data_IF_822119244720
#
_entry.id   IF_822119244720
#
_cell.length_a   1.000
_cell.length_b   1.000
_cell.length_c   1.000
_cell.angle_alpha   90.00
_cell.angle_beta   90.00
_cell.angle_gamma   90.00
#
_symmetry.space_group_name_H-M   'P 1'
#
loop_
_entity.id
_entity.type
_entity.pdbx_description
1 polymer ?
#
# COMPACT_ATOMS: atom_id res chain seq x y z
N UNK A 1 -12.60 1.75 -34.90
CA UNK A 1 -11.63 1.20 -35.50
C UNK A 1 -11.66 -0.48 -36.53
N UNK A 2 -11.04 -0.60 -36.96
CA UNK A 2 -11.38 -2.09 -37.68
C UNK A 2 -10.56 -3.28 -37.08
N UNK A 3 -9.72 -3.24 -36.23
CA UNK A 3 -8.93 -4.45 -35.58
C UNK A 3 -10.12 -4.95 -34.62
N UNK A 4 -9.88 -6.22 -34.13
CA UNK A 4 -10.61 -7.09 -33.06
C UNK A 4 -10.44 -6.48 -31.73
N UNK A 5 -11.55 -6.39 -31.19
CA UNK A 5 -11.38 -5.56 -29.37
C UNK A 5 -10.83 -7.07 -29.02
N UNK A 6 -9.91 -6.70 -27.74
CA UNK A 6 -9.24 -7.41 -26.65
C UNK A 6 -10.78 -8.22 -26.41
N UNK A 7 -10.34 -9.67 -26.07
CA UNK A 7 -11.82 -10.72 -25.44
C UNK A 7 -12.14 -10.35 -24.12
N UNK A 8 -11.38 -9.36 -23.08
CA UNK A 8 -11.68 -8.80 -22.08
C UNK A 8 -12.35 -7.49 -21.81
N UNK A 9 -12.59 -6.80 -23.26
CA UNK A 9 -13.00 -5.42 -23.83
C UNK A 9 -14.92 -5.78 -22.31
N UNK A 10 -15.64 -6.74 -22.46
CA UNK A 10 -16.51 -6.72 -21.28
C UNK A 10 -16.28 -6.33 -20.03
N UNK A 11 -15.00 -6.99 -19.28
CA UNK A 11 -14.77 -6.60 -18.14
C UNK A 11 -14.46 -5.25 -18.20
N UNK A 12 -13.64 -4.28 -19.13
CA UNK A 12 -13.36 -2.64 -19.17
C UNK A 12 -14.80 -2.63 -19.40
N UNK A 13 -15.68 -2.82 -20.33
CA UNK A 13 -16.39 -1.96 -20.22
C UNK A 13 -17.65 -2.16 -19.18
N UNK A 14 -17.73 -2.92 -18.47
CA UNK A 14 -18.31 -3.03 -17.32
C UNK A 14 -18.13 -1.92 -15.87
N UNK A 15 -16.92 -2.17 -15.70
CA UNK A 15 -16.17 -0.68 -15.33
C UNK A 15 -16.59 0.04 -15.33
N UNK A 16 -15.76 0.95 -16.50
CA UNK A 16 -16.27 2.46 -16.44
C UNK A 16 -17.96 2.35 -16.51
N UNK A 17 -18.87 1.66 -16.77
CA UNK A 17 -20.45 1.63 -16.81
C UNK A 17 -21.24 1.75 -15.52
N UNK A 18 -19.89 1.55 -14.28
CA UNK A 18 -20.08 1.09 -12.58
C UNK A 18 -19.54 2.43 -12.45
N UNK A 19 -18.59 3.14 -12.92
CA UNK A 19 -17.55 4.02 -12.18
C UNK A 19 -17.38 4.93 -13.06
N UNK A 20 -18.50 6.06 -13.40
CA UNK A 20 -18.06 7.15 -14.49
C UNK A 20 -17.27 8.33 -14.08
N UNK A 21 -16.21 7.99 -13.22
CA UNK A 21 -15.35 8.66 -12.13
C UNK A 21 -13.33 8.19 -12.72
N UNK A 22 -14.00 7.15 -13.20
CA UNK A 22 -12.96 6.23 -14.00
C UNK A 22 -12.76 6.21 -15.86
N UNK A 23 -11.41 6.85 -15.81
CA UNK A 23 -10.99 6.76 -17.65
C UNK A 23 -10.14 6.20 -18.05
N UNK A 24 -9.41 5.18 -17.30
CA UNK A 24 -8.55 4.11 -17.19
C UNK A 24 -9.12 2.91 -16.38
N UNK A 25 -8.18 1.87 -17.31
CA UNK A 25 -8.64 0.42 -16.57
C UNK A 25 -7.01 -0.13 -17.65
N UNK A 26 -6.53 -0.90 -16.91
CA UNK A 26 -5.25 -2.24 -17.09
C UNK A 26 -5.68 -3.08 -16.91
N UNK A 27 -5.30 -4.06 -17.67
CA UNK A 27 -5.44 -5.75 -17.37
C UNK A 27 -4.53 -6.15 -17.59
N UNK A 28 -3.59 -6.82 -16.56
CA UNK A 28 -2.65 -7.91 -16.95
C UNK A 28 -2.04 -8.51 -15.87
N UNK A 29 -1.05 -9.45 -16.09
CA UNK A 29 -0.69 -11.09 -15.50
C UNK A 29 0.51 -11.29 -14.50
N UNK A 30 1.22 -10.36 -14.01
CA UNK A 30 2.10 -9.88 -13.50
C UNK A 30 1.94 -11.26 -12.11
N UNK A 31 3.44 -11.15 -12.11
CA UNK A 31 3.54 -13.16 -11.75
C UNK A 31 3.64 -13.22 -10.37
N UNK A 32 3.72 -12.19 -9.55
CA UNK A 32 3.32 -12.49 -7.96
C UNK A 32 2.02 -12.25 -7.60
N UNK A 33 1.25 -11.25 -7.93
CA UNK A 33 -0.16 -10.89 -8.11
C UNK A 33 -1.20 -12.13 -9.04
N UNK A 34 -0.43 -12.87 -9.51
CA UNK A 34 -1.31 -13.53 -10.50
C UNK A 34 -0.73 -14.72 -9.30
N UNK A 35 0.13 -15.14 -8.72
CA UNK A 35 0.33 -16.39 -8.02
C UNK A 35 -0.38 -16.52 -6.74
N UNK A 36 -0.83 -15.26 -6.20
CA UNK A 36 -2.15 -15.18 -5.02
C UNK A 36 -3.25 -15.43 -5.69
N UNK A 37 -3.97 -14.84 -6.94
CA UNK A 37 -4.82 -15.36 -7.47
C UNK A 37 -5.16 -16.33 -7.92
N UNK A 38 -4.02 -17.04 -8.42
CA UNK A 38 -3.62 -18.76 -8.59
C UNK A 38 -4.11 -19.25 -7.34
N UNK A 39 -3.37 -19.10 -5.61
CA UNK A 39 -3.46 -20.12 -4.71
C UNK A 39 -5.22 -19.56 -4.20
N UNK A 40 -5.73 -18.38 -4.94
CA UNK A 40 -6.89 -18.37 -4.10
C UNK A 40 -6.94 -17.69 -2.65
N UNK A 41 -6.12 -16.64 -2.42
CA UNK A 41 -5.74 -16.05 -1.21
C UNK A 41 -6.03 -14.36 -1.94
N UNK A 42 -6.58 -13.62 -1.06
CA UNK A 42 -6.95 -12.49 -1.09
C UNK A 42 -5.36 -11.45 -0.58
N UNK A 43 -5.15 -10.43 -1.26
CA UNK A 43 -3.59 -9.92 -0.67
C UNK A 43 -3.97 -9.02 0.81
N UNK A 44 -3.54 -9.27 2.01
CA UNK A 44 -3.60 -9.31 3.10
C UNK A 44 -3.37 -7.60 3.26
N UNK A 45 -4.12 -7.50 3.91
CA UNK A 45 -4.21 -5.55 4.56
C UNK A 45 -3.63 -5.23 5.82
N UNK A 46 -3.00 -4.05 6.44
CA UNK A 46 -2.35 -3.91 7.79
C UNK A 46 -1.34 -4.24 7.58
N UNK A 47 -0.33 -4.34 6.62
CA UNK A 47 1.18 -5.02 6.59
C UNK A 47 2.20 -4.25 6.05
N UNK A 48 1.86 -3.34 4.76
CA UNK A 48 2.75 -2.85 4.04
C UNK A 48 2.56 -1.27 3.69
N UNK A 49 3.05 -0.04 4.68
CA UNK A 49 2.15 0.67 5.13
C UNK A 49 1.74 1.38 3.35
N UNK A 50 2.99 1.42 2.06
CA UNK A 50 2.67 1.79 0.81
C UNK A 50 1.42 1.44 0.10
N UNK A 51 1.19 -0.08 0.52
CA UNK A 51 -0.08 -0.97 -0.12
C UNK A 51 -1.05 -0.19 0.52
N UNK A 52 -1.17 0.17 1.49
CA UNK A 52 -2.08 0.83 2.37
C UNK A 52 -2.90 2.16 1.88
N UNK A 53 -1.77 2.77 1.38
CA UNK A 53 -1.93 4.36 1.12
C UNK A 53 -2.12 4.26 -0.73
N UNK A 54 -1.42 3.79 -1.57
CA UNK A 54 -1.75 4.14 -3.01
C UNK A 54 -2.56 2.86 -3.25
N UNK A 55 -2.53 1.55 -2.08
CA UNK A 55 -3.36 0.42 -3.33
C UNK A 55 -4.82 0.30 -3.15
N UNK A 56 -4.86 0.20 -1.22
CA UNK A 56 -5.98 0.29 -0.67
C UNK A 56 -6.14 -1.27 -0.68
N UNK A 57 -7.63 -2.04 -0.12
CA UNK A 57 -7.70 -2.75 -0.67
C UNK A 57 -8.21 -3.55 -1.28
N UNK A 58 -7.37 -4.78 -1.69
CA UNK A 58 -7.46 -5.55 -3.19
C UNK A 58 -8.22 -6.90 -2.71
N UNK A 59 -9.57 -6.79 -3.70
CA UNK A 59 -10.52 -7.99 -3.80
C UNK A 59 -10.21 -9.49 -4.35
N UNK A 60 -10.13 -10.56 -3.69
CA UNK A 60 -10.27 -11.20 -4.68
C UNK A 60 -11.67 -11.62 -5.60
N UNK A 61 -11.56 -11.65 -7.01
CA UNK A 61 -12.95 -12.54 -7.54
C UNK A 61 -13.20 -13.85 -7.90
N UNK A 62 -13.92 -14.44 -7.74
CA UNK A 62 -13.90 -15.57 -8.05
C UNK A 62 -13.65 -16.25 -9.85
N UNK A 63 -13.21 -17.16 -9.99
CA UNK A 63 -12.81 -17.52 -11.26
C UNK A 63 -14.03 -17.75 -12.41
N UNK A 64 -13.47 -16.91 -13.50
CA UNK A 64 -14.31 -17.31 -14.68
C UNK A 64 -13.82 -17.17 -15.66
N UNK A 65 -13.91 -18.23 -16.65
CA UNK A 65 -13.37 -18.05 -17.93
C UNK A 65 -13.33 -16.78 -18.95
N UNK A 66 -11.89 -16.53 -19.54
CA UNK A 66 -11.99 -14.79 -20.31
C UNK A 66 -12.38 -14.89 -21.12
N UNK A 67 -12.93 -13.99 -21.11
CA UNK A 67 -13.95 -13.17 -22.52
C UNK A 67 -15.53 -13.78 -22.58
N UNK A 68 -15.79 -14.10 -21.15
CA UNK A 68 -17.51 -14.55 -21.01
C UNK A 68 -18.01 -13.01 -19.97
N UNK A 69 -19.34 -12.61 -20.28
CA UNK A 69 -19.77 -11.38 -19.54
C UNK A 69 -20.21 -11.66 -17.79
N UNK A 70 -19.62 -13.13 -17.65
CA UNK A 70 -19.73 -13.63 -16.28
C UNK A 70 -18.25 -13.04 -15.52
N UNK A 71 -17.15 -12.55 -16.43
CA UNK A 71 -15.79 -11.86 -15.83
C UNK A 71 -15.98 -10.71 -15.69
N UNK A 72 -16.83 -10.07 -15.85
CA UNK A 72 -17.56 -8.48 -15.99
C UNK A 72 -18.37 -8.94 -14.42
N UNK A 73 -19.44 -9.93 -14.50
CA UNK A 73 -20.32 -9.47 -13.42
C UNK A 73 -19.60 -9.95 -12.17
N UNK A 74 -18.25 -10.87 -12.17
CA UNK A 74 -17.92 -11.45 -10.81
C UNK A 74 -16.98 -10.14 -10.17
N UNK A 75 -16.72 -9.15 -11.28
CA UNK A 75 -16.00 -7.87 -10.31
C UNK A 75 -16.78 -6.66 -9.82
N UNK A 76 -17.89 -6.78 -10.19
CA UNK A 76 -19.18 -5.66 -10.08
C UNK A 76 -19.33 -5.62 -8.47
N UNK A 77 -19.45 -6.53 -8.05
CA UNK A 77 -19.19 -6.33 -6.47
C UNK A 77 -18.35 -5.64 -5.73
N UNK A 78 -16.89 -5.50 -6.08
CA UNK A 78 -16.12 -4.93 -5.95
C UNK A 78 -15.66 -3.39 -5.95
N UNK A 79 -15.91 -3.23 -7.52
CA UNK A 79 -15.60 -2.14 -8.35
C UNK A 79 -16.24 -0.73 -7.56
N UNK A 80 -16.72 -0.58 -6.57
CA UNK A 80 -16.90 0.61 -5.93
C UNK A 80 -16.01 0.95 -4.39
N UNK A 81 -15.72 -0.71 -4.24
CA UNK A 81 -14.97 -0.17 -2.94
C UNK A 81 -13.27 -0.51 -3.21
N UNK A 82 -12.95 -0.50 -4.21
CA UNK A 82 -11.44 -1.01 -4.97
C UNK A 82 -11.13 -0.27 -5.83
N UNK A 83 -9.46 -0.08 -6.33
CA UNK A 83 -9.54 -0.02 -7.57
C UNK A 83 -8.65 -0.98 -8.38
N UNK A 84 -8.70 -2.10 -6.97
CA UNK A 84 -7.43 -3.14 -7.86
C UNK A 84 -8.24 -4.13 -7.69
N UNK A 85 -8.46 -5.58 -8.40
CA UNK A 85 -8.92 -6.74 -8.29
C UNK A 85 -8.35 -7.97 -8.97
N UNK A 86 -7.88 -8.22 -7.88
CA UNK A 86 -7.33 -10.30 -8.68
C UNK A 86 -8.54 -10.89 -8.99
N UNK A 87 -7.95 -11.58 -9.97
CA UNK A 87 -9.00 -12.27 -10.88
C UNK A 87 -8.37 -13.64 -10.74
N UNK A 88 -9.38 -14.40 -9.98
CA UNK A 88 -8.71 -15.91 -9.65
C UNK A 88 -8.51 -16.96 -10.47
N UNK A 89 -7.53 -17.60 -10.34
CA UNK A 89 -6.81 -18.40 -11.45
C UNK A 89 -6.21 -17.52 -12.75
N UNK A 90 -6.25 -16.48 -12.67
CA UNK A 90 -5.94 -15.32 -14.10
C UNK A 90 -5.27 -14.40 -13.89
N UNK A 91 -5.43 -12.95 -13.13
CA UNK A 91 -4.43 -11.64 -12.87
C UNK A 91 -4.91 -11.29 -12.37
N UNK A 92 -4.70 -9.75 -12.90
CA UNK A 92 -5.44 -8.52 -11.79
C UNK A 92 -5.91 -7.51 -13.02
N UNK A 93 -6.78 -6.75 -12.20
CA UNK A 93 -7.28 -5.45 -13.16
C UNK A 93 -7.31 -4.19 -12.17
N UNK A 94 -6.91 -3.32 -12.81
CA UNK A 94 -6.54 -1.68 -12.13
C UNK A 94 -7.33 -0.88 -12.81
N UNK A 95 -8.32 -0.23 -12.27
CA UNK A 95 -8.86 1.06 -12.51
C UNK A 95 -8.87 2.41 -11.97
N UNK A 96 -8.87 3.41 -12.93
CA UNK A 96 -8.24 4.66 -12.23
C UNK A 96 -8.99 6.10 -12.89
N UNK A 97 -8.79 7.27 -12.60
CA UNK A 97 -8.80 8.47 -13.38
C UNK A 97 -8.01 8.72 -14.36
N UNK A 98 -6.91 7.95 -14.08
CA UNK A 98 -6.15 8.32 -15.79
C UNK A 98 -4.91 7.16 -15.82
N UNK A 99 -4.38 6.73 -16.61
CA UNK A 99 -3.72 5.63 -17.02
C UNK A 99 -2.29 5.62 -16.11
N UNK A 100 -1.84 6.72 -16.02
CA UNK A 100 -0.77 6.72 -14.81
C UNK A 100 -0.81 6.09 -13.37
N UNK A 101 -2.16 6.32 -13.54
CA UNK A 101 -2.38 6.12 -11.66
C UNK A 101 -2.85 4.35 -11.73
N UNK A 102 -3.11 3.60 -13.00
CA UNK A 102 -3.74 2.23 -13.27
C UNK A 102 -2.07 1.57 -12.97
N UNK A 103 -1.02 2.41 -13.89
CA UNK A 103 -0.17 1.75 -14.03
C UNK A 103 0.51 1.49 -12.36
N UNK A 104 0.92 2.57 -11.86
CA UNK A 104 1.54 2.62 -10.16
C UNK A 104 0.83 1.35 -9.78
N UNK A 105 -0.95 1.40 -9.58
CA UNK A 105 -1.33 0.48 -9.11
C UNK A 105 -0.56 -1.10 -9.12
N UNK A 106 -0.77 -1.32 -10.30
CA UNK A 106 -0.44 -2.86 -11.26
C UNK A 106 0.66 -3.36 -11.01
N UNK A 107 1.73 -1.70 -10.36
CA UNK A 107 3.40 -2.42 -10.01
C UNK A 107 3.03 -2.43 -8.80
N UNK A 108 2.37 -1.45 -7.76
CA UNK A 108 2.46 -1.96 -6.47
C UNK A 108 1.91 -3.20 -6.14
N UNK A 109 0.74 -3.16 -6.79
CA UNK A 109 0.07 -4.64 -5.95
C UNK A 109 1.21 -5.88 -6.60
N UNK A 110 1.80 -5.69 -7.53
CA UNK A 110 2.85 -7.16 -7.41
C UNK A 110 4.22 -7.06 -7.20
N UNK A 111 4.36 -5.82 -6.77
CA UNK A 111 5.68 -5.34 -5.43
C UNK A 111 5.37 -6.12 -4.56
N UNK A 112 3.92 -5.58 -3.84
CA UNK A 112 3.60 -5.86 -2.69
C UNK A 112 3.20 -7.72 -2.39
N UNK A 113 2.99 -8.16 -3.63
CA UNK A 113 2.13 -9.69 -3.44
C UNK A 113 3.49 -10.23 -3.16
N UNK A 114 4.83 -9.58 -4.05
CA UNK A 114 6.43 -10.43 -4.01
C UNK A 114 6.86 -10.21 -2.90
N UNK A 115 6.74 -8.82 -2.04
CA UNK A 115 7.24 -8.45 -0.75
C UNK A 115 6.29 -10.11 0.30
N UNK A 116 5.23 -10.12 0.13
CA UNK A 116 4.48 -11.12 1.08
C UNK A 116 4.84 -12.55 0.71
N UNK A 117 5.55 -12.91 0.02
CA UNK A 117 5.63 -14.23 -0.46
C UNK A 117 7.40 -13.95 0.18
N UNK A 118 7.96 -13.49 -0.39
CA UNK A 118 9.22 -13.10 0.60
C UNK A 118 9.32 -13.12 1.96
N UNK A 119 8.46 -12.24 2.60
CA UNK A 119 8.51 -12.28 3.65
C UNK A 119 7.58 -13.52 4.99
N UNK A 120 6.98 -14.50 4.04
CA UNK A 120 6.53 -15.69 4.00
C UNK A 120 7.68 -16.79 4.31
N UNK A 121 8.49 -16.50 3.12
CA UNK A 121 9.84 -17.53 3.00
C UNK A 121 10.75 -17.32 4.22
N UNK A 122 10.70 -16.17 5.32
CA UNK A 122 11.43 -15.52 5.77
C UNK A 122 10.95 -15.58 7.26
N UNK A 123 9.34 -16.33 7.71
CA UNK A 123 8.75 -16.71 8.69
C UNK A 123 8.81 -16.27 9.36
N UNK A 124 8.14 -14.91 9.12
CA UNK A 124 7.57 -13.92 10.03
C UNK A 124 6.77 -12.75 8.81
N UNK A 125 5.97 -12.38 9.52
CA UNK A 125 5.02 -11.10 8.74
C UNK A 125 4.42 -10.07 9.89
N UNK A 126 5.00 -9.13 10.19
CA UNK A 126 4.65 -7.92 11.01
C UNK A 126 3.34 -7.13 10.61
N UNK A 127 2.19 -7.12 11.54
CA UNK A 127 0.93 -6.43 10.90
C UNK A 127 1.36 -4.96 11.70
N UNK A 128 0.62 -3.88 11.31
CA UNK A 128 0.32 -2.15 11.57
C UNK A 128 -0.59 -2.91 12.69
N UNK A 129 -0.66 -2.02 13.81
CA UNK A 129 -1.93 -2.04 14.45
C UNK A 129 -2.87 -1.07 13.97
N UNK A 130 -4.10 -1.14 14.61
CA UNK A 130 -5.58 0.12 14.59
C UNK A 130 -4.99 1.50 14.52
N UNK A 131 -3.73 1.57 15.43
CA UNK A 131 -3.72 3.21 15.48
C UNK A 131 -2.57 3.70 14.04
N UNK A 132 -1.96 3.08 13.98
CA UNK A 132 -0.49 3.06 12.94
C UNK A 132 -1.18 3.13 12.27
N UNK A 133 -2.68 2.03 11.27
CA UNK A 133 -3.51 2.09 10.19
C UNK A 133 -4.33 3.68 10.28
N UNK A 134 -4.60 3.80 11.30
CA UNK A 134 -5.66 5.24 11.20
C UNK A 134 -4.89 6.28 10.80
N UNK A 135 -3.58 6.43 11.63
CA UNK A 135 -2.65 7.50 11.09
C UNK A 135 -2.36 7.54 9.48
N UNK A 136 -2.10 6.02 8.93
CA UNK A 136 -1.53 6.06 7.52
C UNK A 136 -3.23 6.44 6.40
N UNK A 137 -4.73 6.40 7.13
CA UNK A 137 -5.52 6.38 6.39
C UNK A 137 -5.83 7.98 6.60
N UNK A 138 -5.39 8.63 7.68
CA UNK A 138 -5.33 10.33 7.50
C UNK A 138 -4.15 10.76 6.69
N UNK A 139 -2.97 9.99 6.91
CA UNK A 139 -2.14 10.49 5.69
C UNK A 139 -2.78 10.44 4.22
N UNK A 140 -2.96 9.54 4.36
CA UNK A 140 -3.48 8.90 2.56
C UNK A 140 -4.61 10.40 2.61
N UNK A 141 -5.42 11.11 3.12
CA UNK A 141 -6.17 11.40 3.14
C UNK A 141 -5.76 13.27 2.65
N UNK A 142 -5.03 13.72 3.38
CA UNK A 142 -3.49 14.80 3.18
C UNK A 142 -3.14 14.55 1.60
N UNK A 143 -2.69 13.33 1.05
CA UNK A 143 -2.53 13.21 -0.28
C UNK A 143 -3.69 13.29 -1.52
N UNK A 144 -4.92 13.65 -0.59
CA UNK A 144 -6.48 14.08 -1.28
C UNK A 144 -6.72 12.51 -2.43
N UNK A 145 -6.07 11.18 -1.90
CA UNK A 145 -6.54 9.68 -1.94
C UNK A 145 -7.92 9.58 -1.46
N UNK A 146 -9.12 9.10 -1.78
CA UNK A 146 -10.12 8.23 -1.15
C UNK A 146 -9.70 6.90 -0.04
N UNK A 147 -10.34 7.07 0.54
CA UNK A 147 -10.09 5.28 0.60
C UNK A 147 -11.61 4.84 1.35
N UNK A 148 -12.28 3.41 1.44
CA UNK A 148 -13.79 3.15 2.19
C UNK A 148 -13.66 3.04 3.26
N UNK A 149 -12.05 3.40 3.79
CA UNK A 149 -12.48 2.57 5.70
C UNK A 149 -12.27 3.99 6.34
N UNK A 150 -12.11 5.26 5.64
CA UNK A 150 -12.14 6.10 6.06
C UNK A 150 -13.11 6.46 7.38
N UNK A 151 -14.05 6.15 7.44
CA UNK A 151 -14.68 6.03 8.25
C UNK A 151 -14.57 5.27 9.35
N UNK A 152 -13.82 4.02 9.31
CA UNK A 152 -13.31 3.21 10.16
C UNK A 152 -12.03 3.78 11.38
N UNK A 153 -10.78 4.81 10.29
CA UNK A 153 -9.62 5.28 10.96
C UNK A 153 -10.71 6.36 11.92
N UNK A 154 -11.52 7.02 11.61
CA UNK A 154 -11.95 8.02 12.17
C UNK A 154 -12.75 7.28 13.66
N UNK A 155 -13.21 6.27 13.60
CA UNK A 155 -13.57 5.67 15.31
C UNK A 155 -12.29 5.08 15.37
N UNK A 156 -11.36 5.18 15.12
CA UNK A 156 -9.95 4.21 15.39
C UNK A 156 -10.00 2.87 15.58
N UNK A 157 -10.89 2.13 14.83
CA UNK A 157 -10.99 0.76 14.14
C UNK A 157 -11.00 0.59 13.05
N UNK A 158 -9.95 0.54 12.40
CA UNK A 158 -9.46 -0.10 10.97
C UNK A 158 -9.57 -1.66 10.55
N UNK A 159 -10.86 -2.06 10.15
CA UNK A 159 -10.81 -3.99 9.94
C UNK A 159 -9.62 -4.65 8.89
N UNK A 160 -8.62 -5.49 9.69
CA UNK A 160 -7.98 -5.94 8.53
C UNK A 160 -7.68 -6.73 8.32
N UNK A 161 -8.10 -7.51 6.84
CA UNK A 161 -8.21 -8.81 6.21
C UNK A 161 -6.85 -9.58 6.33
N UNK A 162 -6.30 -10.14 7.47
CA UNK A 162 -5.02 -10.73 7.78
C UNK A 162 -4.88 -12.39 7.84
N UNK A 163 -5.96 -12.59 8.63
CA UNK A 163 -6.21 -13.94 9.15
C UNK A 163 -6.18 -15.39 8.09
N UNK A 164 -6.77 -15.05 6.59
CA UNK A 164 -6.22 -16.12 5.89
C UNK A 164 -4.61 -16.03 5.45
N UNK A 165 -4.35 -15.47 4.58
CA UNK A 165 -2.81 -14.86 5.04
C UNK A 165 -1.93 -15.24 5.99
N UNK A 166 -1.92 -14.75 7.10
CA UNK A 166 -1.42 -15.30 8.57
C UNK A 166 -1.31 -16.79 8.37
N UNK A 167 -2.59 -17.12 8.81
CA UNK A 167 -2.84 -18.77 8.76
C UNK A 167 -1.92 -20.13 8.02
N UNK A 168 -1.42 -19.47 6.88
CA UNK A 168 -0.31 -19.93 5.84
C UNK A 168 1.56 -19.66 6.11
N UNK A 169 1.63 -18.79 6.79
CA UNK A 169 3.05 -18.63 7.48
C UNK A 169 3.36 -19.55 8.90
N UNK A 170 4.25 -19.76 8.25
CA UNK A 170 4.89 -20.66 9.30
C UNK A 170 5.90 -20.35 10.10
N UNK A 171 5.71 -19.42 10.95
CA UNK A 171 6.03 -18.94 11.65
C UNK A 171 5.77 -18.18 12.80
N UNK A 172 5.85 -17.87 14.00
CA UNK A 172 5.13 -17.44 15.13
C UNK A 172 4.67 -15.68 14.68
N UNK A 173 3.26 -15.75 14.46
CA UNK A 173 2.36 -14.66 14.42
C UNK A 173 2.91 -13.33 15.29
N UNK A 174 3.59 -12.74 15.05
CA UNK A 174 4.18 -11.11 15.69
C UNK A 174 5.28 -11.45 16.92
N UNK A 175 5.66 -10.50 16.77
CA UNK A 175 6.74 -10.23 18.17
C UNK A 175 7.90 -10.40 18.07
N UNK A 176 8.44 -11.00 16.67
CA UNK A 176 9.93 -11.32 16.36
C UNK A 176 10.43 -10.86 15.61
N UNK A 177 11.17 -9.40 16.27
CA UNK A 177 11.71 -8.64 15.21
C UNK A 177 11.59 -7.25 15.20
N UNK A 178 10.61 -6.89 15.91
CA UNK A 178 10.27 -5.21 16.46
C UNK A 178 11.31 -5.29 17.36
N UNK A 179 12.26 -4.10 17.01
CA UNK A 179 13.14 -4.10 17.65
C UNK A 179 12.77 -3.76 19.21
N UNK A 180 12.90 -4.75 20.18
CA UNK A 180 12.70 -4.45 21.64
C UNK A 180 13.58 -3.51 22.32
N UNK A 181 13.54 -2.37 22.44
CA UNK A 181 14.06 -1.58 23.12
C UNK A 181 14.84 -2.94 25.02
N UNK A 182 15.83 -2.33 25.54
CA UNK A 182 16.18 -3.09 26.48
C UNK A 182 15.47 -3.43 27.35
N UNK A 183 14.44 -4.63 27.72
CA UNK A 183 13.45 -4.35 29.00
C UNK A 183 11.84 -5.15 28.51
N UNK A 184 12.20 -5.35 27.26
CA UNK A 184 11.04 -6.71 27.17
C UNK A 184 9.42 -6.11 27.46
N UNK A 185 8.98 -5.34 27.47
CA UNK A 185 7.49 -5.24 27.83
C UNK A 185 7.21 -4.32 26.45
N UNK A 186 6.00 -4.18 25.80
CA UNK A 186 5.80 -3.64 24.78
C UNK A 186 4.83 -2.46 25.36
N UNK A 187 4.83 -1.60 25.48
CA UNK A 187 3.94 -0.50 26.33
C UNK A 187 3.53 0.54 25.45
N UNK A 188 2.21 1.34 25.00
CA UNK A 188 1.84 2.43 24.40
C UNK A 188 2.85 3.60 24.88
N UNK A 189 3.49 4.57 24.27
CA UNK A 189 5.00 5.32 24.16
C UNK A 189 3.83 6.01 25.15
N UNK A 190 3.98 6.70 26.61
CA UNK A 190 3.81 7.93 27.15
C UNK A 190 4.93 8.56 27.24
N UNK A 191 5.01 9.64 26.11
CA UNK A 191 6.60 10.73 26.28
C UNK A 191 6.99 11.42 27.29
N UNK A 192 8.22 11.05 27.58
CA UNK A 192 8.72 12.11 28.52
C UNK A 192 10.40 12.05 28.94
N UNK A 193 10.95 11.04 27.99
CA UNK A 193 12.37 10.60 29.20
C UNK A 193 13.58 10.16 27.91
N UNK A 194 13.27 10.00 26.47
CA UNK A 194 14.36 9.83 25.68
C UNK A 194 14.96 11.46 24.91
N UNK A 195 14.98 12.59 25.63
CA UNK A 195 15.79 14.13 25.12
C UNK A 195 17.07 13.46 25.89
N UNK A 196 17.44 13.19 26.70
CA UNK A 196 18.88 13.46 27.17
C UNK A 196 19.92 12.53 26.25
N UNK A 197 19.61 11.22 26.37
CA UNK A 197 20.50 10.26 26.01
C UNK A 197 20.70 10.17 24.33
N UNK A 198 20.04 10.74 23.68
CA UNK A 198 19.91 10.97 22.43
C UNK A 198 21.01 12.29 22.06
N UNK A 199 20.67 13.70 22.93
CA UNK A 199 21.48 14.65 22.75
C UNK A 199 23.10 14.04 22.71
N UNK A 200 23.07 12.99 24.02
CA UNK A 200 24.58 12.50 24.19
C UNK A 200 25.41 12.11 23.61
N UNK A 201 24.08 11.16 22.88
CA UNK A 201 24.82 10.53 21.56
C UNK A 201 24.79 11.18 20.49
N UNK A 202 24.55 12.12 19.83
CA UNK A 202 24.40 12.74 18.80
C UNK A 202 25.69 13.81 18.69
N UNK A 203 26.32 14.13 19.99
CA UNK A 203 27.33 15.10 20.17
C UNK A 203 28.75 13.99 20.14
N UNK A 204 28.67 12.87 20.03
CA UNK A 204 29.84 12.00 20.39
C UNK A 204 30.26 11.17 18.25
N UNK A 205 29.29 11.95 17.51
CA UNK A 205 29.22 11.57 16.09
C UNK A 205 29.30 12.83 15.24
N UNK A 206 29.69 14.01 15.73
CA UNK A 206 29.45 15.28 14.62
C UNK A 206 31.06 15.61 14.73
N UNK A 207 31.34 15.69 12.85
CA UNK A 207 32.61 15.91 12.43
C UNK A 207 32.94 17.38 13.00
N UNK A 208 33.97 17.73 13.14
CA UNK A 208 34.44 19.35 13.81
C UNK A 208 33.95 20.71 12.57
N UNK A 209 33.12 21.37 13.99
CA UNK A 209 32.39 22.57 13.64
C UNK A 209 32.16 23.32 12.44
N UNK A 210 30.48 23.24 12.46
CA UNK A 210 30.27 24.28 11.42
C UNK A 210 29.36 25.11 12.81
N UNK A 211 29.85 26.22 13.45
CA UNK A 211 28.66 27.08 13.82
C UNK A 211 27.40 27.07 13.34
N UNK A 212 26.05 27.36 14.07
CA UNK A 212 25.47 27.69 13.62
C UNK A 212 25.32 28.83 13.01
N UNK A 213 25.71 30.04 12.61
CA UNK A 213 26.76 31.32 12.09
C UNK A 213 26.72 30.55 10.97
N UNK A 214 27.65 29.71 10.54
CA UNK A 214 28.12 28.53 9.50
C UNK A 214 27.20 28.04 8.77
N UNK A 215 26.06 27.45 9.12
CA UNK A 215 24.90 26.98 8.49
C UNK A 215 23.67 28.03 8.30
N UNK A 216 23.85 29.06 8.91
CA UNK A 216 22.39 30.29 8.57
C UNK A 216 23.29 30.63 7.15
N UNK A 217 24.78 30.84 7.29
CA UNK A 217 25.38 31.35 6.29
C UNK A 217 25.32 30.82 4.78
N UNK A 218 25.33 29.76 4.81
CA UNK A 218 25.46 28.59 4.02
C UNK A 218 24.09 28.69 2.97
N UNK A 219 22.76 28.51 3.87
CA UNK A 219 21.67 28.37 3.32
C UNK A 219 20.58 29.79 2.71
N UNK A 220 21.63 30.87 3.43
CA UNK A 220 21.44 32.05 2.82
C UNK A 220 21.77 32.08 1.53
N UNK A 221 23.35 32.05 1.53
CA UNK A 221 24.13 32.03 0.07
C UNK A 221 23.30 31.21 -1.06
N UNK A 222 22.92 29.83 -0.63
CA UNK A 222 22.32 28.92 -1.79
C UNK A 222 20.55 29.75 -1.94
N UNK A 223 20.06 30.61 -0.91
CA UNK A 223 18.95 30.96 -0.84
C UNK A 223 19.02 32.14 -2.34
N UNK A 224 20.29 32.67 -1.76
CA UNK A 224 20.25 34.29 -2.67
C UNK A 224 21.09 33.95 -4.45
N UNK A 225 21.56 32.47 -4.44
CA UNK A 225 22.09 31.92 -5.94
C UNK A 225 20.58 31.49 -6.17
N UNK A 226 19.92 30.67 -5.79
CA UNK A 226 18.45 30.60 -6.07
C UNK A 226 17.43 31.92 -7.08
N UNK A 227 18.00 32.91 -6.36
CA UNK A 227 16.78 33.42 -6.32
C UNK A 227 17.37 34.66 -7.39
N UNK A 228 18.83 34.81 -7.87
CA UNK A 228 19.33 35.85 -8.65
C UNK A 228 19.23 34.81 -10.34
N UNK A 229 18.88 33.68 -10.16
CA UNK A 229 18.75 32.85 -11.54
C UNK A 229 17.27 32.57 -11.62
N UNK A 230 16.15 32.88 -11.12
CA UNK A 230 14.76 33.72 -11.58
C UNK A 230 14.63 35.12 -11.94
#
# INVERSE_FOLDING_TARGET
GKRKRSSEFLMHAAIYKARPDVVAVIHSHPPHATAFAVAGVELPTCIHPEAEVFLGPVKLAKYVTPGDQRLADSILPFVKDSNTILLGSHGVVCFDSDLEQCYYKLEIVDAYARILLLAKQLGNVNTLSAAEMSELIQLKARFGLSDPRMQEAIKGHVTCNVSDFMSRVSGDVGEKGRMVGPGGQVTAVQREQTCAAVAQAIGSMAPAQYSEADIEQLVQTITDQIMATM
#
